data_IF_815875626873
#
_entry.id   IF_815875626873
#
_cell.length_a   1.000
_cell.length_b   1.000
_cell.length_c   1.000
_cell.angle_alpha   90.00
_cell.angle_beta   90.00
_cell.angle_gamma   90.00
#
_symmetry.space_group_name_H-M   'P 1'
#
loop_
_entity.id
_entity.type
_entity.pdbx_description
1 polymer ?
#
# COMPACT_ATOMS: atom_id res chain seq x y z
N UNK A 1 -16.02 -14.09 3.09
CA UNK A 1 -15.56 -14.02 4.54
C UNK A 1 -14.42 -13.33 5.05
N UNK A 2 -14.19 -12.02 5.38
CA UNK A 2 -12.70 -11.34 5.43
C UNK A 2 -12.12 -11.84 6.89
N UNK A 3 -11.54 -12.52 6.71
CA UNK A 3 -10.07 -13.55 8.22
C UNK A 3 -9.47 -11.76 8.37
N UNK A 4 -9.79 -11.35 9.75
CA UNK A 4 -9.18 -9.68 10.25
C UNK A 4 -8.34 -11.30 11.53
N UNK A 5 -6.79 -10.41 11.16
CA UNK A 5 -5.60 -11.18 12.11
C UNK A 5 -5.10 -9.49 12.22
N UNK A 6 -5.06 -9.35 13.75
CA UNK A 6 -4.23 -8.56 13.87
C UNK A 6 -3.03 -8.84 14.65
N UNK A 7 -1.93 -8.32 14.63
CA UNK A 7 -0.66 -8.58 14.59
C UNK A 7 -0.13 -7.88 15.09
N UNK A 8 0.62 -6.83 16.54
CA UNK A 8 1.29 -5.67 16.66
C UNK A 8 2.11 -6.16 17.28
N UNK A 9 3.41 -5.39 16.40
CA UNK A 9 5.05 -5.93 16.79
C UNK A 9 5.22 -4.57 16.64
N UNK A 10 6.72 -4.87 17.50
CA UNK A 10 8.13 -3.38 17.50
C UNK A 10 8.87 -3.52 16.33
N UNK A 11 8.96 -4.95 15.45
CA UNK A 11 9.50 -5.10 14.43
C UNK A 11 8.90 -5.66 13.29
N UNK A 12 9.00 -5.62 11.74
CA UNK A 12 8.67 -5.91 10.88
C UNK A 12 8.82 -7.59 10.37
N UNK A 13 9.64 -7.87 10.62
CA UNK A 13 10.23 -9.36 10.49
C UNK A 13 9.11 -10.75 10.95
N UNK A 14 8.81 -10.85 12.20
CA UNK A 14 8.01 -11.43 12.92
C UNK A 14 6.39 -11.50 12.16
N UNK A 15 5.79 -9.88 11.56
CA UNK A 15 4.90 -9.88 11.42
C UNK A 15 4.72 -10.37 10.09
N UNK A 16 5.65 -10.05 9.38
CA UNK A 16 6.07 -10.63 7.51
C UNK A 16 5.65 -11.86 8.05
N UNK A 17 6.36 -12.96 8.65
CA UNK A 17 6.75 -14.41 8.59
C UNK A 17 4.96 -14.94 9.01
N UNK A 18 4.72 -14.23 10.25
CA UNK A 18 3.16 -14.23 10.28
C UNK A 18 2.04 -14.11 9.10
N UNK A 19 2.30 -13.78 8.75
CA UNK A 19 1.37 -13.00 7.40
C UNK A 19 1.79 -14.17 6.55
N UNK A 20 2.82 -14.58 6.06
CA UNK A 20 2.76 -15.49 5.34
C UNK A 20 2.42 -17.32 5.59
N UNK A 21 2.55 -17.15 7.07
CA UNK A 21 2.40 -18.09 7.40
C UNK A 21 0.64 -18.45 7.14
N UNK A 22 0.05 -17.49 7.71
CA UNK A 22 -1.54 -17.38 7.84
C UNK A 22 -2.02 -17.44 5.77
N UNK A 23 -1.61 -17.20 4.99
CA UNK A 23 -1.67 -16.88 3.88
C UNK A 23 -1.60 -18.87 3.09
N UNK A 24 -0.75 -19.57 3.77
CA UNK A 24 -0.28 -20.68 3.52
C UNK A 24 -1.58 -21.61 3.86
N UNK A 25 -1.72 -21.08 5.34
CA UNK A 25 -3.01 -22.23 6.01
C UNK A 25 -4.18 -21.86 5.80
N UNK A 26 -5.11 -21.26 4.31
CA UNK A 26 -6.06 -20.62 4.06
C UNK A 26 -6.30 -21.51 3.25
N UNK A 27 -7.48 -22.11 2.59
CA UNK A 27 -7.93 -22.84 1.78
C UNK A 27 -8.94 -21.93 1.08
N UNK A 28 -8.53 -21.73 -0.24
CA UNK A 28 -9.28 -20.68 -0.83
C UNK A 28 -7.84 -19.70 -1.70
N UNK A 29 -8.76 -18.53 -2.52
CA UNK A 29 -8.23 -17.50 -3.21
C UNK A 29 -6.90 -16.87 -2.51
N UNK A 30 -5.55 -16.90 -2.91
CA UNK A 30 -4.71 -16.26 -2.05
C UNK A 30 -5.21 -15.24 -1.69
N UNK A 31 -4.95 -14.69 -0.39
CA UNK A 31 -5.38 -13.41 0.31
C UNK A 31 -4.72 -12.17 -0.29
N UNK A 32 -4.83 -11.34 -0.62
CA UNK A 32 -4.08 -9.99 -0.90
C UNK A 32 -3.81 -9.45 0.49
N UNK A 33 -2.57 -9.20 0.50
CA UNK A 33 -1.90 -8.21 1.79
C UNK A 33 -2.14 -6.84 1.45
N UNK A 34 -2.65 -5.74 1.91
CA UNK A 34 -2.55 -4.61 2.27
C UNK A 34 -1.60 -3.65 3.13
N UNK A 35 -0.72 -3.11 2.74
CA UNK A 35 0.34 -2.51 3.50
C UNK A 35 -0.02 -0.95 3.90
N UNK A 36 -0.14 -0.23 4.59
CA UNK A 36 -0.46 0.99 4.69
C UNK A 36 0.30 2.13 5.15
N UNK A 37 1.05 2.47 4.70
CA UNK A 37 2.19 3.57 5.30
C UNK A 37 1.62 5.11 5.35
N UNK A 38 1.99 5.24 6.85
CA UNK A 38 1.49 6.88 7.43
C UNK A 38 3.08 7.69 7.31
N UNK A 39 3.46 8.16 6.75
CA UNK A 39 4.77 8.71 6.65
C UNK A 39 4.90 10.82 6.48
N UNK A 40 5.55 11.66 7.09
CA UNK A 40 5.27 12.43 6.84
C UNK A 40 6.92 13.08 6.15
N UNK A 41 6.74 13.34 4.75
CA UNK A 41 7.94 14.16 4.37
C UNK A 41 8.83 15.38 4.75
N UNK A 42 9.32 14.98 5.84
CA UNK A 42 10.15 15.84 6.69
C UNK A 42 11.19 16.82 6.16
N UNK A 43 11.39 17.87 5.53
CA UNK A 43 12.54 18.41 4.75
C UNK A 43 13.38 18.51 5.87
N UNK A 44 14.97 18.20 5.53
CA UNK A 44 15.94 18.49 6.15
C UNK A 44 16.35 17.66 7.02
N UNK A 45 15.68 15.98 7.20
CA UNK A 45 15.91 15.14 8.23
C UNK A 45 16.57 14.30 7.48
N UNK A 46 17.30 14.62 6.38
CA UNK A 46 17.94 13.23 5.49
C UNK A 46 17.86 11.81 4.96
N UNK A 47 16.24 11.57 5.55
CA UNK A 47 15.78 10.29 4.97
C UNK A 47 14.63 11.04 4.59
N UNK A 48 14.29 10.46 2.64
CA UNK A 48 12.74 10.45 2.07
C UNK A 48 12.63 8.74 2.47
N UNK A 49 11.47 9.06 2.82
CA UNK A 49 10.68 7.61 2.51
C UNK A 49 10.65 6.48 3.72
N UNK A 50 11.07 5.27 3.36
CA UNK A 50 10.42 4.49 4.23
C UNK A 50 12.29 3.96 5.19
N UNK A 51 12.31 3.88 6.14
CA UNK A 51 13.37 3.19 6.83
C UNK A 51 13.77 1.73 6.58
N UNK A 52 15.46 1.54 5.92
CA UNK A 52 15.74 0.45 5.17
C UNK A 52 15.43 -0.44 5.73
N UNK A 53 15.04 -0.82 6.96
CA UNK A 53 14.79 -2.29 7.50
C UNK A 53 13.04 -2.81 7.64
N UNK A 54 11.83 -1.49 7.38
CA UNK A 54 10.79 -1.31 6.98
C UNK A 54 10.27 -2.32 5.48
N UNK A 55 10.83 -1.09 4.63
CA UNK A 55 11.47 -1.02 3.30
C UNK A 55 11.37 -2.60 2.77
N UNK A 56 12.80 -3.08 3.45
CA UNK A 56 13.13 -5.03 3.35
C UNK A 56 12.08 -5.57 3.86
N UNK A 57 11.42 -5.42 5.22
CA UNK A 57 10.55 -6.49 5.17
C UNK A 57 8.87 -6.56 4.21
N UNK A 58 8.62 -4.75 4.31
CA UNK A 58 7.70 -4.95 2.95
C UNK A 58 7.87 -5.99 1.77
N UNK A 59 8.74 -5.23 1.37
CA UNK A 59 9.29 -6.30 -0.10
C UNK A 59 9.56 -7.51 0.00
N UNK A 60 10.21 -7.95 1.26
CA UNK A 60 10.28 -9.62 1.06
C UNK A 60 8.60 -9.99 0.83
N UNK A 61 7.70 -9.16 2.20
CA UNK A 61 6.25 -9.99 1.61
C UNK A 61 5.74 -9.76 0.27
N UNK A 62 5.99 -8.63 0.05
CA UNK A 62 5.26 -7.94 -1.91
C UNK A 62 5.86 -9.02 -2.62
N UNK A 63 6.84 -9.63 -2.66
CA UNK A 63 7.65 -10.67 -3.71
C UNK A 63 7.36 -12.02 -3.50
N UNK A 64 6.43 -12.01 -2.33
CA UNK A 64 5.52 -13.60 -2.09
C UNK A 64 4.49 -13.30 -1.87
N UNK A 65 3.74 -12.21 -1.85
CA UNK A 65 2.38 -11.77 -1.76
C UNK A 65 1.53 -11.05 -2.74
N UNK A 66 0.61 -11.48 -3.54
CA UNK A 66 -0.15 -9.67 -4.11
C UNK A 66 -0.55 -8.85 -2.71
N UNK A 67 0.20 -7.73 -3.30
CA UNK A 67 0.02 -6.24 -2.04
C UNK A 67 0.29 -5.29 -2.48
N UNK A 68 -1.12 -4.62 -1.97
CA UNK A 68 -1.51 -3.49 -2.72
C UNK A 68 -0.57 -2.24 -1.33
N UNK A 69 -0.15 -1.73 -1.99
CA UNK A 69 0.87 -0.74 -1.18
C UNK A 69 -0.08 0.87 -0.71
N UNK A 70 -0.80 1.02 0.04
CA UNK A 70 -1.58 2.27 -0.02
C UNK A 70 -0.63 3.37 0.99
N UNK A 71 -0.37 4.49 0.46
CA UNK A 71 0.19 5.39 0.88
C UNK A 71 -0.27 6.64 1.39
N UNK A 72 -0.01 7.14 2.69
CA UNK A 72 -0.74 8.27 3.44
C UNK A 72 0.45 9.22 3.93
N UNK A 73 0.54 10.08 2.66
CA UNK A 73 1.98 11.12 3.30
C UNK A 73 2.49 11.31 1.83
N UNK A 74 3.87 10.91 2.36
CA UNK A 74 5.42 10.93 1.45
C UNK A 74 5.38 10.22 0.37
N UNK A 75 5.12 10.44 -1.21
CA UNK A 75 4.85 9.76 -2.31
C UNK A 75 6.01 9.03 -2.68
N UNK A 76 7.21 9.54 -1.99
CA UNK A 76 8.65 8.92 -2.28
C UNK A 76 8.99 6.94 -1.53
N UNK A 77 7.81 7.22 -0.92
CA UNK A 77 7.98 5.79 -0.21
C UNK A 77 7.38 4.40 -0.92
N UNK A 78 6.98 4.92 -2.17
CA UNK A 78 6.25 3.69 -3.27
C UNK A 78 7.97 3.16 -3.56
N UNK A 79 8.48 3.63 -3.90
CA UNK A 79 10.34 3.06 -4.34
C UNK A 79 10.78 2.04 -3.57
N UNK A 80 10.46 2.11 -1.75
CA UNK A 80 10.93 1.08 -0.77
C UNK A 80 10.09 -0.29 -1.23
N UNK A 81 9.28 -0.31 -1.81
CA UNK A 81 8.45 -1.60 -2.03
C UNK A 81 8.03 -2.11 -3.53
N UNK A 82 9.30 -2.28 -4.45
CA UNK A 82 9.27 -2.34 -5.79
C UNK A 82 8.14 -3.36 -6.40
N UNK A 83 7.83 -4.36 -5.28
CA UNK A 83 7.46 -6.01 -6.15
C UNK A 83 6.05 -5.60 -5.24
N UNK A 84 5.70 -4.61 -4.70
CA UNK A 84 4.24 -4.10 -4.51
C UNK A 84 3.17 -4.32 -5.93
N UNK A 85 2.31 -4.77 -6.85
CA UNK A 85 1.48 -5.11 -7.25
C UNK A 85 0.47 -3.92 -7.47
N UNK A 86 0.11 -3.51 -6.82
CA UNK A 86 -0.23 -2.28 -6.67
C UNK A 86 0.01 -1.18 -6.29
N UNK A 87 0.21 0.26 -6.01
CA UNK A 87 0.01 1.19 -5.43
C UNK A 87 -0.71 2.14 -5.35
N UNK A 88 -1.56 2.97 -4.63
CA UNK A 88 -2.33 3.51 -4.21
C UNK A 88 -1.90 5.42 -3.75
N UNK A 89 -1.62 6.15 -4.21
CA UNK A 89 -1.68 7.25 -3.53
C UNK A 89 -2.78 7.87 -2.77
N UNK A 90 -2.95 7.98 -1.60
CA UNK A 90 -3.88 8.66 -1.02
C UNK A 90 -3.39 10.31 -0.13
N UNK A 91 -2.30 10.20 0.01
CA UNK A 91 -1.40 11.72 0.25
C UNK A 91 -1.78 12.29 1.71
N UNK A 92 -2.55 11.65 2.75
CA UNK A 92 -2.34 12.29 3.99
C UNK A 92 -3.38 11.31 4.60
N UNK A 93 -2.71 10.83 5.82
CA UNK A 93 -3.48 10.17 7.07
C UNK A 93 -4.52 10.43 7.78
N UNK A 94 -5.21 11.50 7.31
CA UNK A 94 -6.67 12.04 7.65
C UNK A 94 -7.93 10.45 7.37
N UNK A 95 -8.94 10.79 8.52
CA UNK A 95 -9.97 9.72 8.34
C UNK A 95 -10.77 9.45 6.73
N UNK A 96 -11.13 10.77 6.05
CA UNK A 96 -11.75 11.02 5.11
C UNK A 96 -10.85 10.58 3.80
N UNK A 97 -9.71 10.66 3.66
CA UNK A 97 -8.84 9.99 2.32
C UNK A 97 -8.26 8.58 2.75
N UNK A 98 -8.63 8.00 4.13
CA UNK A 98 -8.39 6.59 4.47
C UNK A 98 -9.86 5.57 3.83
N UNK A 99 -11.42 6.31 3.92
CA UNK A 99 -11.83 5.62 3.78
C UNK A 99 -12.02 5.72 2.29
N UNK A 100 -12.01 7.20 1.31
CA UNK A 100 -11.57 7.46 0.55
C UNK A 100 -11.07 6.26 -0.65
N UNK A 101 -9.79 6.01 -0.23
CA UNK A 101 -8.41 4.70 -0.39
C UNK A 101 -9.23 3.72 -0.18
N UNK A 102 -10.22 2.70 1.10
CA UNK A 102 -10.81 1.96 1.31
C UNK A 102 -11.57 1.68 0.07
N UNK A 103 -12.61 3.01 0.12
CA UNK A 103 -13.78 2.69 -1.12
C UNK A 103 -13.29 2.54 -2.62
N UNK A 104 -12.18 3.10 -2.81
CA UNK A 104 -11.35 2.82 -4.21
C UNK A 104 -10.82 1.64 -4.71
N UNK A 105 -10.29 0.92 -3.04
CA UNK A 105 -9.74 -0.21 -3.53
C UNK A 105 -10.73 -1.15 -3.47
N UNK A 106 -11.62 -1.25 -3.43
CA UNK A 106 -12.87 -1.82 -3.40
C UNK A 106 -13.77 -2.24 -4.58
N UNK A 107 -13.66 -1.16 -5.03
CA UNK A 107 -14.37 -0.52 -6.32
C UNK A 107 -15.26 0.23 -6.29
N UNK A 108 -15.86 0.30 -5.05
CA UNK A 108 -17.26 1.27 -4.39
C UNK A 108 -16.97 3.06 -4.97
N UNK A 109 -15.74 3.24 -4.98
CA UNK A 109 -15.64 4.68 -5.59
C UNK A 109 -14.27 4.12 -7.07
N UNK A 110 -14.61 5.33 -8.12
CA UNK A 110 -13.50 5.38 -9.09
C UNK A 110 -12.52 5.87 -8.83
N UNK A 111 -11.12 5.63 -9.30
CA UNK A 111 -9.76 5.94 -9.27
C UNK A 111 -9.19 7.05 -10.36
N UNK A 112 -9.09 8.39 -10.22
CA UNK A 112 -8.82 9.07 -11.57
C UNK A 112 -7.68 9.86 -10.97
N UNK A 113 -7.21 10.16 -10.05
CA UNK A 113 -5.95 10.50 -9.62
C UNK A 113 -4.87 11.22 -10.83
N UNK A 114 -4.15 11.90 -10.63
CA UNK A 114 -2.99 12.20 -11.37
C UNK A 114 -2.05 12.73 -10.49
N UNK A 115 -0.66 11.91 -10.93
CA UNK A 115 0.71 13.14 -9.72
C UNK A 115 0.58 14.06 -9.77
N UNK A 116 0.69 14.88 -9.42
CA UNK A 116 1.30 16.52 -9.13
C UNK A 116 2.50 16.90 -8.98
N UNK A 117 3.87 15.70 -8.77
CA UNK A 117 4.77 15.90 -8.26
C UNK A 117 5.58 13.98 -9.14
N UNK A 118 6.96 14.60 -9.66
CA UNK A 118 7.57 13.62 -10.18
C UNK A 118 8.04 12.36 -9.40
N UNK A 119 7.92 11.17 -9.69
CA UNK A 119 8.33 9.65 -8.81
C UNK A 119 9.42 8.85 -9.66
N UNK A 120 11.19 9.80 -9.79
CA UNK A 120 12.15 9.31 -10.00
C UNK A 120 12.05 7.70 -9.88
N UNK A 121 12.41 6.80 -10.98
CA UNK A 121 12.99 7.12 -12.38
C UNK A 121 11.26 6.68 -13.05
N UNK A 122 10.82 6.42 -12.76
CA UNK A 122 9.39 5.68 -13.32
C UNK A 122 7.65 6.49 -13.84
N UNK A 123 7.94 7.52 -12.66
CA UNK A 123 5.99 7.92 -12.87
C UNK A 123 6.73 9.61 -12.53
N UNK A 124 6.80 10.18 -13.98
CA UNK A 124 6.09 11.75 -14.28
C UNK A 124 5.07 12.17 -13.96
N UNK A 125 5.19 14.08 -13.34
CA UNK A 125 4.24 14.95 -12.95
C UNK A 125 3.39 14.13 -14.14
N UNK A 126 1.50 13.94 -13.89
CA UNK A 126 0.92 13.88 -14.65
C UNK A 126 0.50 11.70 -14.68
N UNK A 127 1.42 11.46 -14.17
CA UNK A 127 0.78 9.66 -14.25
C UNK A 127 -0.19 9.27 -13.11
N UNK A 128 -1.05 8.47 -13.83
CA UNK A 128 -2.22 7.95 -12.83
C UNK A 128 -3.23 7.20 -13.66
N UNK A 129 -3.55 6.00 -12.90
CA UNK A 129 -4.34 5.40 -13.68
C UNK A 129 -6.10 5.62 -13.42
N UNK A 130 -6.54 5.19 -14.60
CA UNK A 130 -8.29 5.52 -14.28
C UNK A 130 -9.05 4.59 -14.01
N UNK A 131 -9.62 3.67 -13.23
CA UNK A 131 -10.81 3.06 -12.61
C UNK A 131 -11.93 3.58 -12.30
N UNK A 132 -12.80 3.02 -13.43
CA UNK A 132 -14.36 3.40 -13.05
C UNK A 132 -14.84 2.59 -11.37
N UNK A 133 -15.74 3.34 -10.93
CA UNK A 133 -16.47 2.15 -10.00
C UNK A 133 -17.12 0.73 -10.39
N UNK A 134 -17.10 -0.15 -9.76
CA UNK A 134 -17.22 -1.31 -10.09
C UNK A 134 -18.89 -1.22 -9.53
N UNK A 135 -19.62 -1.21 -10.63
CA UNK A 135 -21.25 -0.89 -9.60
C UNK A 135 -21.41 -2.39 -9.89
N UNK A 136 -22.25 -2.38 -8.26
CA UNK A 136 -22.08 -3.78 -7.38
C UNK A 136 -23.00 -4.16 -8.35
N UNK A 137 -22.67 -5.57 -9.21
CA UNK A 137 -24.08 -6.40 -9.49
C UNK A 137 -24.54 -7.13 -8.25
N UNK A 138 -25.48 -6.85 -7.89
CA UNK A 138 -26.34 -7.29 -7.05
C UNK A 138 -26.73 -9.05 -8.28
#
# INVERSE_FOLDING_TARGET
RVARRVVTARSAAPVVDSLLAARRAGGGAPPVVVISTYTMAVPWQGSIGLLPRVAAAFERLAARAPTVHAVFGDPYVVSGVPSASTVLLAWTGIGAAQRAAAEALVGAAPIGGRLPVDIPPAYPVGSGMTRAAVSGGR
#
